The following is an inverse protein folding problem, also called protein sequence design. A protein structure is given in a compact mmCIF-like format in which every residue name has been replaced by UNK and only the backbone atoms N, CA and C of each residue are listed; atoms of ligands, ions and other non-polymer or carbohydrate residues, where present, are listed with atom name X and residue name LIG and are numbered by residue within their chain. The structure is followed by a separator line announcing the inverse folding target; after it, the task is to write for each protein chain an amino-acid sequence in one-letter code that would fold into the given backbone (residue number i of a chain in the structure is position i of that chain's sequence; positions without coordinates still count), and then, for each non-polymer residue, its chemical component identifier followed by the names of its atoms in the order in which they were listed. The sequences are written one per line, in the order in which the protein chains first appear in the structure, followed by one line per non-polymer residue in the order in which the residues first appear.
data_IF_609144484704
#
_entry.id   IF_609144484704
#
_cell.length_a   1.000
_cell.length_b   1.000
_cell.length_c   1.000
_cell.angle_alpha   90.00
_cell.angle_beta   90.00
_cell.angle_gamma   90.00
#
_symmetry.space_group_name_H-M   'P 1'
#
loop_
_entity.id
_entity.type
_entity.pdbx_description
1 polymer ?
#
# COMPACT_ATOMS: atom_id res chain seq x y z
N UNK A 1 -6.98 -10.05 0.61
CA UNK A 1 -6.88 -10.44 -1.00
C UNK A 1 -5.99 -12.21 -1.37
N UNK A 2 -6.33 -12.23 -0.08
CA UNK A 2 -5.49 -13.54 -0.19
C UNK A 2 -3.94 -14.24 0.13
N UNK A 3 -3.29 -13.08 0.51
CA UNK A 3 -2.03 -13.27 0.77
C UNK A 3 -1.92 -13.58 1.89
N UNK A 4 -0.66 -14.78 1.94
CA UNK A 4 -0.21 -15.22 3.07
C UNK A 4 0.09 -14.53 4.16
N UNK A 5 0.73 -13.51 4.73
CA UNK A 5 1.60 -12.71 5.38
C UNK A 5 0.29 -11.17 6.12
N UNK A 6 -1.26 -12.11 5.83
CA UNK A 6 -2.19 -10.90 6.36
C UNK A 6 -2.10 -11.22 8.17
N UNK A 7 -1.68 -12.55 8.48
CA UNK A 7 -2.15 -12.70 10.07
C UNK A 7 -0.39 -11.64 10.64
N UNK A 8 0.27 -11.68 10.07
CA UNK A 8 1.36 -11.17 10.63
C UNK A 8 1.27 -9.33 10.49
N UNK A 9 0.84 -9.18 9.48
CA UNK A 9 0.70 -7.70 9.23
C UNK A 9 -0.56 -6.88 10.75
N UNK A 10 -1.18 -8.29 10.58
CA UNK A 10 -2.43 -7.52 12.03
C UNK A 10 -1.44 -7.87 13.15
N UNK A 11 -0.87 -8.62 13.26
CA UNK A 11 0.23 -9.04 14.24
C UNK A 11 0.80 -7.54 14.92
N UNK A 12 1.73 -7.35 13.84
CA UNK A 12 2.48 -5.81 14.00
C UNK A 12 1.46 -4.49 14.20
N UNK A 13 0.14 -4.76 13.35
CA UNK A 13 -0.32 -3.43 13.89
C UNK A 13 -0.85 -3.56 15.60
N UNK A 14 -1.35 -4.55 15.95
CA UNK A 14 -1.56 -4.93 17.79
C UNK A 14 -0.38 -4.55 18.45
N UNK A 15 0.60 -5.14 18.01
CA UNK A 15 1.89 -5.04 18.68
C UNK A 15 2.36 -3.47 19.12
N UNK A 16 1.58 -2.16 17.74
CA UNK A 16 1.87 -0.94 18.23
C UNK A 16 0.73 -0.56 19.42
N UNK A 17 -0.10 -1.37 19.92
CA UNK A 17 -0.90 -1.18 20.64
C UNK A 17 -2.07 -0.23 20.02
N UNK A 18 -2.41 -1.17 18.30
CA UNK A 18 -3.73 -0.71 17.54
C UNK A 18 -4.42 -1.30 17.52
N UNK A 19 -6.01 -1.54 17.44
CA UNK A 19 -6.95 -2.04 17.48
C UNK A 19 -6.87 -2.60 16.12
N UNK A 20 -6.89 -3.89 15.50
CA UNK A 20 -7.63 -4.22 14.23
C UNK A 20 -8.11 -5.51 13.99
N UNK A 21 -8.77 -5.72 12.57
CA UNK A 21 -9.70 -6.68 12.38
C UNK A 21 -9.01 -7.15 10.48
N UNK A 22 -9.22 -8.30 10.68
CA UNK A 22 -9.09 -8.58 9.12
C UNK A 22 -10.44 -9.15 8.19
N UNK A 23 -10.42 -8.25 6.95
CA UNK A 23 -11.47 -8.36 6.40
C UNK A 23 -11.37 -8.90 4.81
N UNK A 24 -12.02 -9.67 3.96
CA UNK A 24 -11.92 -10.48 2.66
C UNK A 24 -12.20 -8.92 2.20
N UNK A 25 -11.52 -8.79 0.68
CA UNK A 25 -11.89 -8.42 0.13
C UNK A 25 -13.72 -8.09 -0.99
N UNK A 26 -13.80 -9.19 0.04
CA UNK A 26 -15.31 -8.89 -0.88
C UNK A 26 -16.70 -8.90 0.25
N UNK A 27 -16.08 -7.96 1.40
CA UNK A 27 -16.83 -7.24 2.13
C UNK A 27 -17.04 -6.25 1.66
N UNK A 28 -18.65 -5.89 1.83
CA UNK A 28 -19.32 -4.87 1.03
C UNK A 28 -18.65 -3.39 2.19
N UNK A 29 -18.58 -2.48 0.89
CA UNK A 29 -18.05 -0.74 1.21
C UNK A 29 -18.91 -0.56 2.13
N UNK A 30 -20.26 -0.63 2.59
CA UNK A 30 -20.95 -0.58 3.38
C UNK A 30 -20.54 -0.69 4.82
N UNK A 31 -20.34 -2.47 4.76
CA UNK A 31 -19.42 -2.62 6.26
C UNK A 31 -18.29 -2.38 6.27
N UNK A 32 -18.01 -1.78 5.71
CA UNK A 32 -16.01 -0.71 6.41
C UNK A 32 -16.69 0.68 6.21
N UNK A 33 -17.67 0.84 5.59
CA UNK A 33 -18.10 2.23 6.56
C UNK A 33 -18.95 2.31 8.00
N UNK A 34 -19.44 1.35 7.94
CA UNK A 34 -20.17 1.16 9.34
C UNK A 34 -19.17 0.83 10.91
N UNK A 35 -18.07 0.25 10.30
CA UNK A 35 -16.94 0.25 11.08
C UNK A 35 -16.40 1.41 11.81
N UNK A 36 -16.09 2.84 10.86
CA UNK A 36 -15.98 3.61 11.35
C UNK A 36 -14.12 3.53 11.19
N UNK A 37 -13.08 2.90 10.46
CA UNK A 37 -11.88 2.54 10.76
C UNK A 37 -11.09 3.31 10.74
N UNK A 38 -10.20 3.89 11.34
CA UNK A 38 -9.21 4.85 11.75
C UNK A 38 -8.36 5.06 10.31
N UNK A 39 -7.83 3.64 9.72
CA UNK A 39 -6.97 3.91 8.61
C UNK A 39 -7.56 2.17 7.87
N UNK A 40 -6.51 1.73 6.93
CA UNK A 40 -7.00 0.76 6.37
C UNK A 40 -5.96 0.58 5.66
N UNK A 41 -5.35 -0.91 5.50
CA UNK A 41 -4.28 -1.33 4.81
C UNK A 41 -4.90 -3.07 4.44
N UNK A 42 -4.21 -2.35 2.72
CA UNK A 42 -4.51 -3.19 1.45
C UNK A 42 -2.71 -4.35 1.59
N UNK A 43 -3.73 -5.43 2.04
CA UNK A 43 -2.31 -6.24 1.83
C UNK A 43 -1.78 -7.15 0.44
N UNK A 44 -1.01 -8.27 0.63
CA UNK A 44 -0.72 -8.83 -0.50
C UNK A 44 -1.91 -9.77 -1.43
N UNK A 45 -2.04 -10.61 -2.74
CA UNK A 45 -2.15 -11.54 -3.12
C UNK A 45 -1.48 -12.10 -3.83
N UNK A 46 -1.99 -13.16 -4.12
CA UNK A 46 -0.93 -14.09 -5.53
C UNK A 46 -1.50 -13.66 -6.44
N UNK A 47 -2.30 -12.77 -7.03
CA UNK A 47 -2.29 -12.31 -8.40
C UNK A 47 -2.04 -11.10 -8.86
N UNK A 48 -1.79 -10.63 -10.28
CA UNK A 48 -2.20 -9.70 -11.17
C UNK A 48 -3.00 -8.88 -10.99
N UNK A 49 -2.76 -7.79 -9.88
CA UNK A 49 -4.02 -6.89 -10.08
C UNK A 49 -4.94 -6.50 -11.17
N UNK A 50 -4.22 -6.47 -12.39
CA UNK A 50 -4.82 -6.13 -13.90
C UNK A 50 -5.31 -7.43 -14.45
N UNK A 51 -5.48 -8.65 -13.62
CA UNK A 51 -5.84 -9.68 -14.03
C UNK A 51 -7.55 -9.90 -14.42
N UNK A 52 -8.17 -10.68 -15.43
CA UNK A 52 -9.50 -10.55 -14.71
C UNK A 52 -9.84 -11.64 -14.25
N UNK A 53 -10.79 -11.58 -13.23
CA UNK A 53 -11.21 -12.21 -11.72
C UNK A 53 -10.74 -11.99 -10.95
N UNK A 54 -9.21 -11.13 -10.57
CA UNK A 54 -8.34 -10.92 -9.75
C UNK A 54 -9.21 -9.80 -8.38
N UNK A 55 -8.50 -10.00 -7.27
CA UNK A 55 -9.17 -9.62 -6.62
C UNK A 55 -9.09 -8.21 -6.28
N UNK A 56 -10.18 -7.43 -6.49
CA UNK A 56 -10.06 -6.30 -6.90
C UNK A 56 -11.09 -5.06 -5.32
N UNK A 57 -11.03 -4.30 -5.28
CA UNK A 57 -11.70 -3.28 -4.76
C UNK A 57 -12.57 -2.08 -5.43
N UNK A 58 -13.64 -1.33 -5.08
CA UNK A 58 -14.47 0.13 -5.66
C UNK A 58 -13.24 1.48 -5.25
N UNK A 59 -13.13 1.88 -6.48
CA UNK A 59 -12.43 3.34 -5.87
C UNK A 59 -13.06 4.52 -4.79
N UNK A 60 -14.21 4.19 -4.59
CA UNK A 60 -15.20 4.61 -3.24
C UNK A 60 -14.53 4.35 -1.48
N UNK A 61 -13.90 3.17 -1.95
CA UNK A 61 -12.86 2.61 -0.85
C UNK A 61 -11.44 3.82 -0.62
N UNK A 62 -11.33 4.36 -1.40
CA UNK A 62 -10.09 5.44 -1.67
C UNK A 62 -10.86 7.08 -0.81
N UNK A 63 -12.03 6.96 -1.35
CA UNK A 63 -13.01 7.91 -1.03
C UNK A 63 -13.48 8.85 0.36
N UNK A 64 -13.30 7.34 1.21
CA UNK A 64 -13.81 7.15 2.88
C UNK A 64 -13.04 8.28 3.54
N UNK A 65 -12.29 9.25 3.47
CA UNK A 65 -11.74 10.19 3.83
C UNK A 65 -10.90 9.47 5.12
N UNK A 66 -10.03 8.14 5.19
CA UNK A 66 -9.17 7.43 5.51
C UNK A 66 -7.90 7.03 5.51
N UNK A 67 -6.78 7.27 6.35
CA UNK A 67 -5.50 6.80 5.32
C UNK A 67 -5.40 5.28 5.22
N UNK A 68 -4.87 5.08 3.87
CA UNK A 68 -4.81 3.43 3.33
C UNK A 68 -3.74 3.57 2.90
N UNK A 69 -3.16 2.15 3.62
CA UNK A 69 -1.54 1.74 3.25
C UNK A 69 -1.85 0.72 2.24
N UNK A 70 -1.21 0.49 1.45
CA UNK A 70 -0.90 -0.77 0.22
C UNK A 70 0.17 -1.21 0.76
N UNK A 71 0.50 -2.36 0.79
CA UNK A 71 1.34 -3.66 0.52
C UNK A 71 1.50 -4.82 -0.36
N UNK A 72 2.36 -4.81 -1.16
CA UNK A 72 2.42 -5.31 -2.42
C UNK A 72 1.45 -5.70 -2.97
N UNK A 73 0.69 -6.28 -3.41
CA UNK A 73 -0.56 -6.50 -4.33
C UNK A 73 -1.94 -5.48 -3.81
N UNK A 74 -1.53 -5.18 -2.85
CA UNK A 74 -2.40 -3.86 -2.59
C UNK A 74 -2.08 -2.65 -2.59
N UNK A 75 -0.98 -2.44 -2.47
CA UNK A 75 -0.11 -0.87 -3.47
C UNK A 75 -0.46 -1.11 -4.66
N UNK A 76 -0.12 -2.13 -5.93
CA UNK A 76 -0.49 -2.09 -6.96
C UNK A 76 -1.80 -2.15 -7.69
N UNK A 77 -2.70 -2.59 -6.52
CA UNK A 77 -4.17 -2.66 -6.66
C UNK A 77 -4.78 -0.83 -6.81
N UNK A 78 -4.28 -0.60 -5.88
CA UNK A 78 -4.14 1.14 -5.30
C UNK A 78 -4.13 2.01 -6.48
N UNK A 79 -2.93 1.63 -7.22
CA UNK A 79 -2.37 2.51 -7.94
C UNK A 79 -3.14 2.54 -9.15
N UNK A 80 -3.54 1.33 -9.64
CA UNK A 80 -4.40 0.96 -11.15
C UNK A 80 -5.29 0.99 -10.91
N UNK A 81 -6.72 1.27 -9.25
CA UNK A 81 -7.77 1.55 -9.46
C UNK A 81 -7.46 3.30 -9.75
N UNK A 82 -6.66 3.70 -9.17
CA UNK A 82 -6.76 5.88 -9.13
C UNK A 82 -6.01 5.87 -10.49
N UNK A 83 -5.67 5.05 -11.53
CA UNK A 83 -5.73 5.84 -12.70
C UNK A 83 -3.99 5.29 -12.69
N UNK A 84 -2.65 4.79 -12.02
CA UNK A 84 -1.23 4.46 -12.31
C UNK A 84 -1.63 3.02 -13.27
N UNK A 85 -0.42 2.92 -13.55
CA UNK A 85 0.21 1.70 -14.62
C UNK A 85 0.52 1.07 -13.57
N UNK A 86 0.79 -0.81 -13.70
CA UNK A 86 1.14 -1.87 -12.83
C UNK A 86 1.39 -2.99 -14.11
N UNK A 87 2.55 -3.43 -14.14
CA UNK A 87 2.99 -3.96 -15.77
C UNK A 87 3.59 -5.25 -14.89
N UNK A 88 3.91 -6.27 -15.90
CA UNK A 88 4.98 -6.85 -15.28
C UNK A 88 6.58 -6.44 -15.46
N UNK A 89 7.26 -6.63 -14.07
CA UNK A 89 8.29 -6.19 -14.57
C UNK A 89 9.44 -7.08 -15.79
N UNK A 90 10.49 -6.49 -16.15
CA UNK A 90 11.04 -7.02 -16.79
C UNK A 90 12.46 -7.80 -16.25
N UNK A 91 12.42 -7.10 -15.26
CA UNK A 91 13.29 -8.18 -13.96
C UNK A 91 12.65 -8.80 -12.71
N UNK A 92 13.01 -10.11 -12.66
CA UNK A 92 12.25 -10.31 -11.34
C UNK A 92 12.94 -9.76 -9.95
N UNK A 93 12.51 -8.96 -9.37
CA UNK A 93 13.12 -8.74 -7.84
C UNK A 93 12.52 -9.64 -7.16
N UNK A 94 13.77 -10.46 -5.70
CA UNK A 94 13.65 -11.67 -5.20
C UNK A 94 14.98 -11.50 -4.61
N UNK A 95 14.33 -11.66 -3.35
CA UNK A 95 15.25 -11.77 -1.83
C UNK A 95 15.67 -10.39 -1.36
N UNK A 96 16.90 -10.45 -1.11
CA UNK A 96 17.48 -9.18 -0.32
C UNK A 96 17.40 -8.10 -1.18
N UNK A 97 16.85 -6.85 -1.25
CA UNK A 97 17.35 -5.45 -2.61
C UNK A 97 17.44 -4.25 -1.28
N UNK A 98 18.36 -3.85 -1.60
CA UNK A 98 19.18 -1.96 -1.21
C UNK A 98 17.85 -1.25 -2.12
N UNK A 99 16.95 -0.66 -0.70
CA UNK A 99 15.98 0.02 -0.90
C UNK A 99 16.78 1.87 -0.61
N UNK A 100 15.98 2.57 -1.22
CA UNK A 100 16.33 4.57 -0.95
C UNK A 100 14.74 4.56 -0.48
N UNK A 101 15.05 5.59 0.59
CA UNK A 101 13.57 6.01 0.79
C UNK A 101 13.87 7.41 0.90
N UNK A 102 12.52 8.28 0.64
CA UNK A 102 12.57 9.74 1.16
C UNK A 102 12.54 9.88 2.39
N UNK A 103 13.49 10.33 3.47
CA UNK A 103 13.23 10.72 4.33
C UNK A 103 12.10 12.05 4.75
N UNK A 104 11.72 12.83 3.88
CA UNK A 104 10.65 13.63 3.97
C UNK A 104 9.21 13.05 4.22
N UNK A 105 9.26 11.52 3.89
CA UNK A 105 8.09 10.68 4.42
C UNK A 105 8.14 10.57 5.74
N UNK A 106 6.91 10.49 6.22
CA UNK A 106 6.26 10.22 7.52
C UNK A 106 6.42 8.45 7.83
N UNK A 107 6.49 7.82 6.66
CA UNK A 107 6.33 6.72 6.87
C UNK A 107 7.83 6.24 7.23
N UNK A 108 9.22 7.01 6.82
CA UNK A 108 10.39 6.79 7.00
C UNK A 108 11.24 7.39 7.67
N UNK A 109 10.78 8.29 9.02
CA UNK A 109 11.68 8.96 9.85
C UNK A 109 12.87 8.48 10.42
N UNK A 110 12.30 7.24 10.96
CA UNK A 110 13.06 6.41 11.64
C UNK A 110 14.10 4.87 11.07
N UNK A 111 13.80 5.14 9.45
CA UNK A 111 14.34 4.08 8.70
C UNK A 111 15.63 5.04 8.20
N UNK A 112 16.60 4.32 8.24
CA UNK A 112 17.45 4.82 7.18
C UNK A 112 17.55 5.11 5.90
N UNK A 113 17.76 6.38 5.28
CA UNK A 113 17.76 6.37 3.87
C UNK A 113 18.08 5.31 3.16
N UNK A 114 18.82 4.25 3.21
CA UNK A 114 19.50 3.42 2.12
C UNK A 114 19.31 2.34 3.41
N UNK A 115 18.00 1.37 2.70
CA UNK A 115 18.33 0.53 3.76
C UNK A 115 18.02 -0.99 3.07
N UNK A 116 17.75 -2.27 3.37
CA UNK A 116 17.90 -3.65 2.78
C UNK A 116 16.17 -4.16 3.17
N UNK A 117 15.22 -4.28 2.64
CA UNK A 117 14.11 -4.91 2.57
C UNK A 117 13.99 -6.53 1.66
N UNK A 118 13.54 -7.15 1.97
CA UNK A 118 12.48 -8.65 1.18
C UNK A 118 11.61 -8.18 -0.03
N UNK A 119 12.13 -8.35 -1.29
CA UNK A 119 11.26 -8.38 -2.30
C UNK A 119 10.77 -9.78 -2.60
N UNK A 120 9.93 -10.02 -3.46
CA UNK A 120 8.74 -11.05 -4.08
C UNK A 120 7.54 -10.53 -4.42
N UNK A 121 8.16 -9.77 -5.79
CA UNK A 121 7.39 -9.59 -6.86
C UNK A 121 7.89 -9.85 -8.54
N UNK A 122 6.33 -10.26 -9.19
CA UNK A 122 6.46 -10.09 -10.64
C UNK A 122 6.14 -8.99 -11.36
N UNK A 123 5.72 -8.32 -10.36
CA UNK A 123 4.60 -7.24 -11.10
C UNK A 123 5.28 -6.00 -10.31
N UNK A 124 5.29 -4.31 -11.14
CA UNK A 124 6.10 -3.81 -10.61
C UNK A 124 4.92 -2.09 -11.29
N UNK A 125 4.24 -1.15 -10.65
CA UNK A 125 4.33 0.14 -10.41
C UNK A 125 5.07 0.99 -11.86
N UNK A 126 4.86 0.82 -13.29
CA UNK A 126 5.20 1.57 -14.04
C UNK A 126 5.00 3.07 -14.14
N UNK A 127 4.21 3.66 -13.54
CA UNK A 127 3.00 5.11 -13.38
C UNK A 127 2.39 5.23 -12.06
N UNK A 128 2.85 6.13 -11.56
CA UNK A 128 2.22 6.48 -9.94
C UNK A 128 1.08 7.08 -10.72
N UNK A 129 -0.35 7.00 -10.01
CA UNK A 129 -1.65 7.30 -10.53
C UNK A 129 -1.49 8.81 -9.71
N UNK A 130 -2.28 9.91 -10.62
CA UNK A 130 -2.48 11.23 -10.12
C UNK A 130 -2.31 11.56 -8.77
N UNK A 131 -1.54 12.63 -8.20
CA UNK A 131 -1.62 13.07 -6.86
C UNK A 131 -0.31 11.88 -5.61
N UNK A 132 0.02 10.84 -6.44
CA UNK A 132 1.03 10.27 -5.33
C UNK A 132 2.28 10.84 -5.72
N UNK A 133 3.06 10.53 -4.88
CA UNK A 133 4.68 10.77 -5.13
C UNK A 133 5.66 9.22 -4.70
N UNK A 134 6.55 9.16 -5.20
CA UNK A 134 7.53 8.15 -5.15
C UNK A 134 8.09 8.42 -3.68
N UNK A 135 8.40 7.67 -2.64
CA UNK A 135 9.02 8.05 -1.53
C UNK A 135 9.85 6.60 -1.42
N UNK A 136 9.79 5.63 -2.20
CA UNK A 136 11.15 4.95 -2.05
C UNK A 136 11.64 4.13 -3.42
N UNK A 137 12.66 3.81 -3.74
CA UNK A 137 12.62 3.06 -5.25
C UNK A 137 14.56 1.97 -4.68
N UNK A 138 14.34 1.26 -5.74
CA UNK A 138 14.78 0.22 -5.68
C UNK A 138 16.36 0.59 -7.26
N UNK A 139 17.46 -0.22 -7.64
CA UNK A 139 18.24 0.59 -8.88
C UNK A 139 17.41 -0.02 -9.59
N UNK A 140 16.55 -1.22 -9.65
CA UNK A 140 15.82 -1.74 -10.92
C UNK A 140 14.46 -1.42 -10.95
N UNK A 141 13.76 -1.03 -9.84
CA UNK A 141 12.72 -0.59 -9.71
C UNK A 141 12.36 1.30 -9.45
N UNK A 142 11.97 2.17 -10.92
CA UNK A 142 11.88 3.22 -10.10
C UNK A 142 10.74 3.46 -9.09
N UNK A 143 9.85 2.45 -9.21
CA UNK A 143 8.91 2.57 -8.16
C UNK A 143 8.32 1.29 -7.14
N UNK A 144 9.62 1.26 -6.29
CA UNK A 144 9.26 0.06 -5.16
C UNK A 144 8.42 -0.05 -4.66
N UNK A 145 8.37 -1.03 -4.07
CA UNK A 145 6.44 -1.59 -3.28
C UNK A 145 7.29 -1.20 -2.12
N UNK A 146 6.41 -0.79 -1.00
CA UNK A 146 5.09 -1.08 -0.84
C UNK A 146 4.18 0.54 -0.77
N UNK A 147 5.62 1.52 -1.55
CA UNK A 147 5.59 2.90 -0.49
C UNK A 147 4.73 3.93 -1.25
N UNK A 148 3.63 3.67 -1.74
CA UNK A 148 2.77 5.44 -2.37
C UNK A 148 1.91 5.82 -1.86
N UNK A 149 1.58 6.65 -0.80
CA UNK A 149 1.19 7.39 0.09
C UNK A 149 0.24 8.61 -0.50
N UNK A 150 -0.98 8.42 -1.05
CA UNK A 150 -1.87 9.55 -1.50
C UNK A 150 -1.61 10.77 -0.16
N UNK A 151 -1.25 12.16 -0.80
CA UNK A 151 -1.49 12.89 -0.24
C UNK A 151 -2.72 13.96 -0.74
N UNK A 152 -3.81 13.47 0.39
CA UNK A 152 -5.17 13.71 0.52
C UNK A 152 -4.63 15.47 0.03
N UNK A 153 -5.25 16.09 -1.06
CA UNK A 153 -5.11 17.48 -1.54
C UNK A 153 -6.32 18.29 -0.78
N UNK A 154 -6.43 18.17 0.42
CA UNK A 154 -7.38 18.93 1.56
C UNK A 154 -6.58 18.99 2.09
N UNK A 155 -6.58 20.32 2.57
CA UNK A 155 -5.53 21.22 3.98
C UNK A 155 -7.04 21.51 4.61
N UNK A 156 -7.07 20.21 5.61
CA UNK A 156 -7.75 20.53 7.31
C UNK A 156 -7.33 20.19 8.33
N UNK A 157 -6.46 21.43 8.62
CA UNK A 157 -5.45 21.69 9.82
C UNK A 157 -6.06 20.64 10.64
N UNK A 158 -5.79 19.72 10.75
CA UNK A 158 -5.17 18.42 11.92
C UNK A 158 -4.38 19.12 13.27
N UNK A 159 -5.13 19.95 14.07
CA UNK A 159 -4.67 20.41 15.38
C UNK A 159 -4.66 19.15 16.17
N UNK A 160 -3.72 18.02 16.14
CA UNK A 160 -4.38 17.08 17.28
C UNK A 160 -3.38 17.52 18.59
N UNK A 161 -4.13 17.87 19.32
CA UNK A 161 -3.82 17.79 20.74
C UNK A 161 -3.88 16.06 21.57
N UNK A 162 -2.68 15.80 21.84
CA UNK A 162 -2.38 14.89 22.94
C UNK A 162 -3.78 14.78 23.81
#
# INVERSE_FOLDING_TARGET
FGGQYNQLVARRVRECNVYCEIYSYKTPLEQIKAMNPKGIILTGGPNSCYEEGSPTCTKELFELGVPVLGLCYGAQLMQHVLGGKVEKAPVREYGKTETFVDKSSALFGDVSEKTIVWMSHFDYISQVAPGFKIIAHTADCPVAEPLCNPVPSRSSSYTGRY
#
